data_IF_312759810200
#
_entry.id   IF_312759810200
#
_cell.length_a   1.000
_cell.length_b   1.000
_cell.length_c   1.000
_cell.angle_alpha   90.00
_cell.angle_beta   90.00
_cell.angle_gamma   90.00
#
_symmetry.space_group_name_H-M   'P 1'
#
loop_
_entity.id
_entity.type
_entity.pdbx_description
1 polymer ?
#
# COMPACT_ATOMS: atom_id res chain seq x y z
N UNK A 1 -7.34 -5.71 7.66
CA UNK A 1 -8.33 -5.51 6.44
C UNK A 1 -8.85 -4.11 6.41
N UNK A 2 -9.13 -3.51 7.43
CA UNK A 2 -10.12 -2.37 7.52
C UNK A 2 -9.24 -1.16 6.70
N UNK A 3 -8.06 -1.06 7.33
CA UNK A 3 -6.78 0.10 6.45
C UNK A 3 -6.65 -0.02 5.55
N UNK A 4 -6.76 -1.39 4.64
CA UNK A 4 -6.76 -1.44 3.30
C UNK A 4 -7.81 -1.14 2.39
N UNK A 5 -8.95 -1.39 2.82
CA UNK A 5 -10.16 -0.55 2.37
C UNK A 5 -10.53 0.51 2.26
N UNK A 6 -9.72 0.92 3.32
CA UNK A 6 -10.00 3.01 3.65
C UNK A 6 -8.86 2.60 2.29
N UNK A 7 -7.41 2.37 1.96
CA UNK A 7 -6.70 3.27 1.01
C UNK A 7 -6.89 2.44 -0.37
N UNK A 8 -8.30 1.43 -0.81
CA UNK A 8 -8.96 0.85 -2.22
C UNK A 8 -10.16 2.35 -2.09
N UNK A 9 -10.85 2.44 -1.22
CA UNK A 9 -11.44 4.17 -1.34
C UNK A 9 -11.07 5.13 -1.92
N UNK A 10 -10.05 5.26 -1.71
CA UNK A 10 -8.84 6.57 -1.74
C UNK A 10 -9.04 6.33 -3.17
N UNK A 11 -7.83 5.31 -3.54
CA UNK A 11 -8.20 5.04 -4.79
C UNK A 11 -9.22 5.05 -6.25
N UNK A 12 -10.22 4.64 -5.62
CA UNK A 12 -11.49 4.94 -6.20
C UNK A 12 -12.28 6.10 -6.40
N UNK A 13 -11.80 7.44 -5.71
CA UNK A 13 -12.24 8.73 -4.79
C UNK A 13 -11.43 9.20 -5.86
N UNK A 14 -10.00 8.79 -6.66
CA UNK A 14 -9.22 9.67 -7.12
C UNK A 14 -8.81 8.91 -8.85
N UNK A 15 -10.50 8.17 -9.08
CA UNK A 15 -10.39 7.70 -10.25
C UNK A 15 -9.69 6.64 -10.45
N UNK A 16 -9.00 5.76 -10.10
CA UNK A 16 -7.72 4.47 -10.00
C UNK A 16 -8.81 3.51 -9.85
N UNK A 17 -8.00 1.87 -10.04
CA UNK A 17 -8.57 0.91 -9.90
C UNK A 17 -8.31 0.53 -8.38
N UNK A 18 -9.58 0.42 -7.40
CA UNK A 18 -10.08 0.27 -6.17
C UNK A 18 -9.50 -0.89 -5.45
N UNK A 19 -7.71 -0.77 -5.12
CA UNK A 19 -7.03 -1.46 -4.53
C UNK A 19 -6.14 -0.66 -3.70
N UNK A 20 -6.09 -1.73 -2.45
CA UNK A 20 -5.43 -0.82 -1.24
C UNK A 20 -4.78 -1.80 -0.42
N UNK A 21 -3.57 -1.26 0.07
CA UNK A 21 -2.39 -2.22 0.52
C UNK A 21 -2.07 -1.59 2.28
N UNK A 22 -1.50 -2.32 2.95
CA UNK A 22 -1.07 -1.65 4.48
C UNK A 22 0.42 -2.77 4.72
N UNK A 23 1.12 -2.18 5.56
CA UNK A 23 1.94 -3.35 5.85
C UNK A 23 2.22 -2.98 7.21
N UNK A 24 2.45 -4.45 7.75
CA UNK A 24 1.99 -4.11 9.47
C UNK A 24 3.44 -4.96 9.98
N UNK A 25 3.93 -4.37 10.95
CA UNK A 25 5.34 -4.89 11.42
C UNK A 25 5.18 -4.93 13.67
N UNK A 26 5.11 -6.17 13.88
CA UNK A 26 4.75 -5.61 15.27
C UNK A 26 3.41 -5.30 15.73
N UNK A 27 2.61 -5.95 15.21
CA UNK A 27 0.82 -4.66 15.28
C UNK A 27 1.23 -3.60 14.70
N UNK A 28 1.89 -3.17 14.07
CA UNK A 28 1.92 -1.26 14.00
C UNK A 28 1.95 -1.49 12.45
N UNK A 29 1.30 -0.68 12.33
CA UNK A 29 1.18 0.07 10.62
C UNK A 29 2.52 1.05 10.44
N UNK A 30 3.30 0.26 9.30
CA UNK A 30 4.35 1.08 9.11
C UNK A 30 4.42 1.40 7.43
N UNK A 31 3.39 0.68 6.72
CA UNK A 31 3.60 1.73 5.45
C UNK A 31 1.84 1.05 5.30
N UNK A 32 1.57 1.89 4.10
CA UNK A 32 0.06 1.90 3.40
C UNK A 32 -0.10 3.02 1.85
N UNK A 33 -0.50 1.93 1.19
CA UNK A 33 -0.83 2.39 0.02
C UNK A 33 -1.65 2.07 -0.55
N UNK A 34 -2.45 2.99 -1.87
CA UNK A 34 -3.19 2.40 -2.60
C UNK A 34 -3.15 2.68 -4.00
N UNK A 35 -3.40 2.31 -5.02
CA UNK A 35 -3.57 2.33 -6.37
C UNK A 35 -2.94 3.79 -7.00
N UNK A 36 -2.15 4.08 -7.59
CA UNK A 36 -2.27 5.44 -8.29
C UNK A 36 -1.20 5.45 -10.09
N UNK A 37 -1.65 4.45 -10.73
CA UNK A 37 -0.87 4.29 -11.94
C UNK A 37 -0.96 5.13 -13.05
N UNK A 38 -2.47 5.75 -12.93
CA UNK A 38 -3.23 6.72 -13.91
C UNK A 38 -2.26 8.37 -13.25
N UNK A 39 -2.55 8.50 -12.06
CA UNK A 39 -2.52 9.61 -11.47
C UNK A 39 -0.60 10.28 -11.28
N UNK A 40 0.42 9.51 -11.16
CA UNK A 40 1.91 9.28 -11.18
C UNK A 40 2.24 8.85 -12.32
N UNK A 41 1.28 8.04 -13.36
CA UNK A 41 1.69 8.11 -14.90
C UNK A 41 3.19 7.14 -14.63
N UNK A 42 2.84 6.29 -13.44
CA UNK A 42 3.85 5.31 -13.17
C UNK A 42 3.13 4.08 -12.91
N UNK A 43 3.44 3.36 -14.28
CA UNK A 43 2.66 1.51 -14.35
C UNK A 43 3.65 0.68 -13.12
N UNK A 44 4.15 0.86 -12.16
CA UNK A 44 4.66 0.22 -11.39
C UNK A 44 3.84 0.66 -9.56
N UNK A 45 3.20 1.85 -9.90
CA UNK A 45 2.54 2.77 -8.50
C UNK A 45 1.24 1.58 -8.20
N UNK A 46 1.16 0.01 -8.41
CA UNK A 46 0.41 -0.54 -7.56
C UNK A 46 0.08 -0.30 -5.71
N UNK A 47 -0.74 -0.64 -4.88
CA UNK A 47 -0.81 -0.22 -4.24
C UNK A 47 0.01 -1.23 -3.09
N UNK A 48 0.25 -2.43 -2.94
CA UNK A 48 1.68 -3.16 -2.60
C UNK A 48 2.91 -1.81 -2.55
N UNK A 49 3.17 -1.69 -3.91
CA UNK A 49 4.52 -0.88 -4.03
C UNK A 49 4.08 0.34 -3.26
N UNK A 50 3.01 0.92 -3.33
CA UNK A 50 3.35 2.34 -2.58
C UNK A 50 3.22 2.01 -1.28
N UNK A 51 2.73 0.91 -0.40
CA UNK A 51 2.45 0.79 1.01
C UNK A 51 4.39 -0.48 1.15
N UNK A 52 4.84 -0.65 0.61
CA UNK A 52 6.53 -1.03 0.65
C UNK A 52 7.17 0.13 0.73
N UNK A 53 7.12 1.36 -0.31
CA UNK A 53 8.15 2.37 -0.22
C UNK A 53 7.79 3.46 1.09
N UNK A 54 6.24 3.35 1.47
CA UNK A 54 6.29 4.17 2.41
C UNK A 54 6.81 3.36 4.17
N UNK A 55 6.59 2.21 4.14
CA UNK A 55 7.41 1.12 5.02
C UNK A 55 8.92 1.59 4.75
N UNK A 56 9.65 1.75 3.65
CA UNK A 56 10.96 2.07 3.71
C UNK A 56 11.57 3.25 3.55
N UNK A 57 11.02 4.00 4.01
CA UNK A 57 11.04 5.30 4.38
C UNK A 57 10.92 5.47 5.47
N UNK A 58 9.60 5.00 6.11
CA UNK A 58 9.19 4.92 7.62
C UNK A 58 9.97 4.11 8.24
N UNK A 59 10.85 2.80 7.64
CA UNK A 59 11.34 2.55 8.97
C UNK A 59 13.31 2.46 8.51
N UNK A 60 13.44 3.80 7.31
CA UNK A 60 14.75 3.97 7.07
C UNK A 60 15.43 2.55 6.51
N UNK A 61 15.23 1.38 5.68
CA UNK A 61 15.17 0.05 5.81
C UNK A 61 14.52 -0.43 4.64
N UNK A 62 15.50 -1.00 3.88
CA UNK A 62 14.36 -2.31 2.36
C UNK A 62 14.09 -3.41 3.11
N UNK A 63 14.33 -3.95 4.57
CA UNK A 63 14.13 -5.27 4.97
C UNK A 63 13.29 -5.09 5.71
N UNK A 64 12.10 -5.97 5.49
CA UNK A 64 10.85 -5.70 6.74
C UNK A 64 10.37 -7.62 7.15
N UNK A 65 11.67 -8.18 7.68
CA UNK A 65 11.41 -9.56 8.35
C UNK A 65 10.42 -9.20 9.21
N UNK A 66 9.25 -10.50 9.13
CA UNK A 66 8.24 -10.72 10.07
C UNK A 66 6.81 -9.88 10.43
N UNK A 67 7.21 -8.86 9.26
CA UNK A 67 5.94 -7.68 8.44
C UNK A 67 4.99 -8.56 7.86
N UNK A 68 3.83 -8.31 7.89
CA UNK A 68 2.31 -8.61 7.22
C UNK A 68 1.90 -7.24 6.15
N UNK A 69 2.13 -8.28 5.04
CA UNK A 69 1.08 -6.98 3.79
C UNK A 69 -0.22 -7.74 3.67
N UNK A 70 -1.21 -7.07 4.02
CA UNK A 70 -2.55 -7.12 3.73
C UNK A 70 -2.86 -6.15 2.53
N UNK A 71 -3.25 -6.68 1.62
CA UNK A 71 -4.45 -6.25 0.11
C UNK A 71 -5.17 -6.68 -0.36
N UNK A 72 -6.16 -5.72 -1.02
CA UNK A 72 -7.42 -6.16 -0.97
C UNK A 72 -7.85 -7.16 -2.38
N UNK A 73 -6.68 -7.02 -3.19
CA UNK A 73 -6.82 -7.66 -3.91
C UNK A 73 -5.58 -8.84 -4.57
N UNK A 74 -5.84 -9.83 -4.69
CA UNK A 74 -4.72 -10.85 -5.03
C UNK A 74 -3.74 -10.04 -6.17
N UNK A 75 -2.52 -10.35 -5.59
CA UNK A 75 -1.21 -9.55 -6.32
C UNK A 75 -0.76 -9.93 -7.54
#
# INVERSE_FOLDING_TARGET
>A
MRLAMEQAHRAADAGEVPVGAVLVLDDRLVGSGCNSPITLSDPSAHAEIMALRAAGEALNNYRFPGSVLYVTLEP
#
